data_IF_837383604166
#
_entry.id   IF_837383604166
#
_cell.length_a   1.000
_cell.length_b   1.000
_cell.length_c   1.000
_cell.angle_alpha   90.00
_cell.angle_beta   90.00
_cell.angle_gamma   90.00
#
_symmetry.space_group_name_H-M   'P 1'
#
loop_
_entity.id
_entity.type
_entity.pdbx_description
1 polymer ?
#
# COMPACT_ATOMS: atom_id res chain seq x y z
N UNK A 1 7.32 23.41 -2.18
CA UNK A 1 6.28 23.84 -3.48
C UNK A 1 5.30 24.91 -3.08
N UNK A 2 4.85 25.72 -3.27
CA UNK A 2 3.34 26.46 -2.41
C UNK A 2 2.32 25.35 -3.01
N UNK A 3 1.88 24.52 -1.55
CA UNK A 3 0.47 24.60 -2.20
C UNK A 3 -0.80 24.85 -2.77
N UNK A 4 -1.11 24.85 -3.35
CA UNK A 4 -2.44 25.79 -4.34
C UNK A 4 -3.73 25.55 -3.60
N UNK A 5 -4.10 24.57 -2.40
CA UNK A 5 -4.64 24.15 -1.30
C UNK A 5 -4.39 24.76 0.06
N UNK A 6 -6.00 24.82 0.77
CA UNK A 6 -5.59 24.95 1.89
C UNK A 6 -6.66 23.76 2.60
N UNK A 7 -5.98 22.87 3.71
CA UNK A 7 -6.85 21.92 4.65
C UNK A 7 -7.32 21.95 5.65
N UNK A 8 -8.70 22.44 5.92
CA UNK A 8 -8.99 22.23 7.68
C UNK A 8 -9.70 21.08 8.02
N UNK A 9 -9.23 20.53 9.57
CA UNK A 9 -9.93 19.35 10.01
C UNK A 9 -11.19 20.23 10.28
N UNK A 10 -12.47 18.81 10.56
CA UNK A 10 -13.19 19.35 11.22
C UNK A 10 -13.08 20.10 13.09
N UNK A 11 -13.73 20.43 13.69
CA UNK A 11 -14.14 21.17 14.40
C UNK A 11 -14.08 20.52 16.13
N UNK A 12 -15.22 19.30 15.51
CA UNK A 12 -15.45 18.50 16.70
C UNK A 12 -15.34 17.30 15.65
N UNK A 13 -13.70 16.63 16.00
CA UNK A 13 -13.52 15.31 15.17
C UNK A 13 -14.02 13.87 16.07
N UNK A 14 -15.53 13.45 15.80
CA UNK A 14 -16.15 12.42 16.79
C UNK A 14 -15.04 10.66 16.01
N UNK A 15 -14.81 9.90 16.82
CA UNK A 15 -14.73 8.62 16.74
C UNK A 15 -15.80 8.34 15.84
N UNK A 16 -14.80 8.65 14.23
CA UNK A 16 -15.27 7.78 12.69
C UNK A 16 -14.97 6.49 12.53
N UNK A 17 -15.52 5.80 11.67
CA UNK A 17 -15.12 4.97 10.93
C UNK A 17 -14.10 5.34 10.21
N UNK A 18 -13.06 4.57 9.81
CA UNK A 18 -11.55 4.87 8.87
C UNK A 18 -12.47 4.97 7.83
N UNK A 19 -13.12 4.75 7.33
CA UNK A 19 -14.09 4.92 5.91
C UNK A 19 -14.75 6.27 5.47
N UNK A 20 -14.99 6.91 6.95
CA UNK A 20 -15.79 7.91 7.46
C UNK A 20 -14.87 9.33 7.29
N UNK A 21 -13.78 9.33 7.77
CA UNK A 21 -12.58 9.95 7.92
C UNK A 21 -12.77 11.62 6.80
N UNK A 22 -13.35 12.44 7.11
CA UNK A 22 -13.19 13.76 5.89
C UNK A 22 -12.63 15.07 6.46
N UNK A 23 -12.41 15.92 5.65
CA UNK A 23 -11.46 17.20 5.90
C UNK A 23 -12.02 18.48 4.59
N UNK A 24 -11.73 19.23 4.87
CA UNK A 24 -12.46 20.26 4.48
C UNK A 24 -11.11 20.86 3.30
N UNK A 25 -11.94 21.17 2.01
CA UNK A 25 -10.23 22.11 1.35
C UNK A 25 -10.72 22.64 0.46
N UNK A 26 -9.93 23.91 0.71
CA UNK A 26 -10.12 25.51 0.22
C UNK A 26 -9.02 25.36 -1.26
N UNK A 27 -10.01 25.64 -2.56
CA UNK A 27 -9.10 25.92 -3.77
C UNK A 27 -9.89 26.94 -4.06
N UNK A 28 -8.82 27.62 -4.90
CA UNK A 28 -9.37 28.96 -5.64
C UNK A 28 -10.67 29.72 -5.05
N UNK A 29 -10.63 29.75 -3.46
CA UNK A 29 -11.25 30.67 -2.61
C UNK A 29 -12.67 29.72 -2.21
N UNK A 30 -12.93 28.47 -3.06
CA UNK A 30 -14.21 27.77 -2.48
C UNK A 30 -13.79 26.49 -1.60
N UNK A 31 -14.62 26.34 -1.09
CA UNK A 31 -14.47 25.50 0.09
C UNK A 31 -15.46 24.07 -0.47
N UNK A 32 -14.94 22.58 -0.07
CA UNK A 32 -15.56 21.87 0.25
C UNK A 32 -15.15 20.66 0.68
N UNK A 33 -15.93 19.64 0.83
CA UNK A 33 -15.82 18.85 1.73
C UNK A 33 -15.35 17.32 0.64
N UNK A 34 -14.42 16.84 1.56
CA UNK A 34 -14.15 15.55 0.86
C UNK A 34 -13.49 14.72 1.93
N UNK A 35 -14.14 12.97 1.66
CA UNK A 35 -13.54 12.09 2.27
C UNK A 35 -11.71 11.47 2.41
N UNK A 36 -11.14 11.00 2.89
CA UNK A 36 -9.98 10.68 3.01
C UNK A 36 -9.56 9.79 2.11
N UNK A 37 -10.81 8.82 1.84
CA UNK A 37 -10.97 7.39 1.05
C UNK A 37 -11.63 7.88 -0.43
N UNK A 38 -11.84 8.98 -0.42
CA UNK A 38 -12.29 9.63 -1.83
C UNK A 38 -10.93 9.72 -3.14
N UNK A 39 -10.28 8.34 -2.93
CA UNK A 39 -8.39 8.59 -3.66
C UNK A 39 -8.42 9.07 -4.76
N UNK A 40 -10.01 8.97 -5.49
CA UNK A 40 -9.57 9.78 -7.12
C UNK A 40 -9.58 10.96 -6.78
N UNK A 41 -10.28 11.74 -5.91
CA UNK A 41 -10.58 13.53 -5.66
C UNK A 41 -9.20 13.63 -5.43
N UNK A 42 -8.84 13.21 -4.25
CA UNK A 42 -7.88 13.13 -3.04
C UNK A 42 -6.10 12.92 -4.46
N UNK A 43 -5.96 12.33 -5.04
CA UNK A 43 -5.06 12.21 -6.13
C UNK A 43 -4.99 12.93 -6.96
N UNK A 44 -5.79 13.69 -7.72
CA UNK A 44 -6.00 14.70 -8.63
C UNK A 44 -5.68 16.21 -8.17
N UNK A 45 -5.24 16.34 -6.90
CA UNK A 45 -4.93 17.67 -6.45
C UNK A 45 -3.58 17.16 -6.40
N UNK A 46 -2.54 18.02 -7.00
CA UNK A 46 -1.27 18.10 -6.44
C UNK A 46 -0.73 18.25 -5.44
N UNK A 47 -0.16 17.08 -4.91
CA UNK A 47 0.57 16.78 -3.50
C UNK A 47 -0.42 16.68 -2.20
N UNK A 48 -2.13 16.85 -2.66
CA UNK A 48 -2.82 16.94 -1.04
C UNK A 48 -2.54 15.10 -0.52
N UNK A 49 -2.50 14.34 -1.73
CA UNK A 49 -2.25 12.92 -0.85
C UNK A 49 -0.89 12.87 -0.05
N UNK A 50 -0.11 13.19 -0.47
CA UNK A 50 1.13 13.10 0.31
C UNK A 50 0.94 14.18 1.84
N UNK A 51 0.30 15.50 1.63
CA UNK A 51 0.06 16.35 2.43
C UNK A 51 -0.40 15.68 3.87
N UNK A 52 -1.56 15.09 3.28
CA UNK A 52 -2.55 14.16 4.12
C UNK A 52 -2.02 12.86 5.10
N UNK A 53 -0.91 12.21 4.17
CA UNK A 53 -0.40 10.97 4.51
C UNK A 53 0.46 11.57 5.42
N UNK A 54 1.11 12.09 5.34
CA UNK A 54 2.50 12.39 5.93
C UNK A 54 2.79 13.34 6.52
N UNK A 55 2.00 14.84 6.92
CA UNK A 55 2.02 15.74 7.56
C UNK A 55 0.67 15.80 8.53
N UNK A 56 -0.75 15.66 8.24
CA UNK A 56 -1.24 15.13 9.20
C UNK A 56 -1.88 14.04 10.05
N UNK A 57 -1.49 12.94 9.03
CA UNK A 57 -1.77 11.50 9.57
C UNK A 57 -0.59 10.65 10.54
N UNK A 58 0.69 11.11 9.53
CA UNK A 58 1.79 10.85 10.34
C UNK A 58 1.48 9.23 9.74
N UNK A 59 1.85 8.89 8.51
CA UNK A 59 1.47 7.50 7.88
C UNK A 59 2.95 7.28 7.84
N UNK A 60 3.33 5.84 8.24
CA UNK A 60 4.31 4.95 8.74
C UNK A 60 4.61 4.01 7.50
N UNK A 61 4.02 2.96 6.85
CA UNK A 61 4.10 2.16 6.51
C UNK A 61 5.06 2.30 5.60
N UNK A 62 4.97 3.00 4.50
CA UNK A 62 6.32 2.70 3.56
C UNK A 62 7.50 2.67 4.55
N UNK A 63 7.87 3.27 5.50
CA UNK A 63 9.36 3.05 5.98
C UNK A 63 9.39 2.01 6.89
N UNK A 64 8.16 1.47 8.10
CA UNK A 64 8.36 0.36 8.58
C UNK A 64 8.22 -0.70 7.58
N UNK A 65 7.83 -1.29 6.45
CA UNK A 65 7.58 -2.32 5.61
C UNK A 65 8.99 -2.19 4.78
N UNK A 66 9.57 -1.15 4.30
CA UNK A 66 11.07 -1.31 3.64
C UNK A 66 11.78 -1.61 4.86
N UNK A 67 11.73 -1.26 5.79
CA UNK A 67 12.56 -1.77 6.89
C UNK A 67 12.95 -2.96 7.04
N UNK A 68 11.68 -3.60 7.28
CA UNK A 68 10.77 -5.13 7.88
C UNK A 68 11.90 -5.97 6.57
N UNK A 69 11.37 -5.58 5.51
CA UNK A 69 11.87 -6.22 4.19
C UNK A 69 13.64 -6.28 3.89
N UNK A 70 14.69 -4.98 3.82
CA UNK A 70 15.61 -5.04 4.23
C UNK A 70 16.16 -5.79 4.69
N UNK A 71 15.92 -5.55 5.89
CA UNK A 71 16.48 -6.26 7.35
C UNK A 71 16.80 -7.75 7.28
N UNK A 72 15.69 -8.55 7.17
CA UNK A 72 15.36 -9.71 6.67
C UNK A 72 15.41 -10.20 5.12
N UNK A 73 15.70 -9.01 4.32
CA UNK A 73 16.59 -9.94 2.94
C UNK A 73 17.65 -9.36 3.26
N UNK A 74 18.50 -9.15 3.81
CA UNK A 74 20.23 -9.17 4.45
C UNK A 74 20.30 -9.90 5.18
N UNK A 75 19.74 -10.25 6.39
CA UNK A 75 20.21 -11.70 7.03
C UNK A 75 19.67 -13.00 6.14
N UNK A 76 19.00 -13.14 5.22
CA UNK A 76 19.33 -14.40 4.67
C UNK A 76 19.88 -14.32 3.22
N UNK A 77 21.22 -13.58 3.19
CA UNK A 77 21.97 -13.06 2.30
C UNK A 77 21.83 -12.95 0.79
N UNK A 78 20.70 -12.73 0.86
CA UNK A 78 20.36 -11.65 -0.53
C UNK A 78 20.66 -10.09 -0.43
N UNK A 79 20.66 -9.58 -1.40
CA UNK A 79 20.52 -8.45 -1.83
C UNK A 79 19.53 -7.79 -2.24
N UNK A 80 18.80 -6.32 -1.52
CA UNK A 80 17.66 -5.51 -1.45
C UNK A 80 17.64 -5.20 -2.90
N UNK A 81 18.87 -4.59 -3.27
CA UNK A 81 19.10 -4.35 -4.91
C UNK A 81 18.47 -5.46 -5.70
N UNK A 82 18.94 -6.35 -5.67
CA UNK A 82 18.16 -7.55 -6.53
C UNK A 82 16.60 -7.74 -6.70
N UNK A 83 15.75 -7.41 -6.09
CA UNK A 83 14.35 -7.17 -5.76
C UNK A 83 13.85 -6.82 -6.73
N UNK A 84 12.63 -7.86 -7.55
CA UNK A 84 12.33 -7.57 -8.50
C UNK A 84 11.04 -7.69 -8.04
N UNK A 85 10.14 -6.63 -7.66
CA UNK A 85 9.13 -5.89 -7.16
C UNK A 85 7.55 -5.66 -7.90
N UNK A 86 6.71 -6.48 -7.30
CA UNK A 86 5.37 -6.03 -7.80
C UNK A 86 4.44 -5.84 -6.79
N UNK A 87 4.32 -4.07 -6.77
CA UNK A 87 3.74 -3.53 -5.73
C UNK A 87 1.62 -3.41 -6.40
N UNK A 88 0.93 -4.15 -5.71
CA UNK A 88 -0.12 -4.13 -5.74
C UNK A 88 -0.92 -3.23 -4.64
N UNK A 89 -2.16 -2.25 -5.16
CA UNK A 89 -2.63 -0.89 -4.57
C UNK A 89 -1.36 0.00 -4.53
N UNK A 90 -0.41 0.18 -5.63
CA UNK A 90 0.85 1.15 -5.47
C UNK A 90 0.43 2.94 -5.24
N UNK A 91 -1.09 2.68 -5.70
CA UNK A 91 -1.35 4.12 -4.65
C UNK A 91 -0.45 5.57 -5.64
N UNK A 92 -0.37 6.74 -5.03
CA UNK A 92 0.67 8.13 -5.06
C UNK A 92 1.66 7.01 -5.17
N UNK A 93 2.75 6.27 -5.14
CA UNK A 93 3.98 5.64 -4.77
C UNK A 93 4.92 5.83 -3.43
N UNK A 94 4.33 5.88 -2.58
CA UNK A 94 5.14 6.25 -1.56
C UNK A 94 5.70 5.25 -1.10
N UNK A 95 5.09 3.45 -1.19
CA UNK A 95 6.21 2.50 -0.93
C UNK A 95 6.95 2.81 -2.02
N UNK A 96 6.74 2.53 -3.45
CA UNK A 96 8.02 2.53 -3.98
C UNK A 96 8.85 3.93 -4.12
N UNK A 97 8.55 5.05 -3.79
CA UNK A 97 9.46 5.60 -3.22
C UNK A 97 10.62 5.51 -2.39
N UNK A 98 10.18 4.94 -1.31
CA UNK A 98 10.36 4.47 -0.04
C UNK A 98 11.73 3.13 -0.64
N UNK A 99 11.45 2.28 -1.17
CA UNK A 99 12.24 1.14 -1.36
C UNK A 99 13.25 1.88 -2.44
N UNK A 100 13.15 2.55 -3.68
CA UNK A 100 14.19 2.89 -4.57
C UNK A 100 14.99 3.52 -3.57
N UNK A 101 14.84 3.94 -2.62
CA UNK A 101 15.90 5.39 -2.04
C UNK A 101 16.93 4.19 -1.32
N UNK A 102 16.46 2.67 -0.78
CA UNK A 102 17.60 1.78 -0.73
C UNK A 102 18.05 0.80 -1.99
N UNK A 103 17.74 1.50 -2.97
CA UNK A 103 18.85 1.00 -4.25
C UNK A 103 17.65 0.17 -5.30
N UNK A 104 16.55 -0.58 -4.90
CA UNK A 104 15.92 -1.55 -5.52
C UNK A 104 15.37 -0.39 -7.10
N UNK A 105 15.97 -1.02 -8.14
CA UNK A 105 15.56 -0.13 -9.09
C UNK A 105 14.37 -0.98 -9.86
N UNK A 106 14.13 -2.47 -9.85
CA UNK A 106 12.91 -3.22 -10.51
C UNK A 106 11.90 -2.72 -9.90
N UNK A 107 10.54 -2.40 -10.15
CA UNK A 107 9.74 -2.30 -9.29
C UNK A 107 8.28 -1.98 -10.42
N UNK A 108 7.59 -2.58 -10.26
CA UNK A 108 6.04 -2.34 -10.70
C UNK A 108 5.10 -2.20 -9.81
N UNK A 109 4.51 -0.97 -10.47
CA UNK A 109 2.84 -1.16 -9.37
C UNK A 109 2.13 -0.97 -10.01
N UNK A 110 0.84 -1.44 -9.42
CA UNK A 110 -0.50 -1.70 -10.19
C UNK A 110 -1.58 -1.26 -9.32
N UNK A 111 -2.14 -0.47 -10.02
CA UNK A 111 -3.69 -0.07 -9.09
C UNK A 111 -4.45 0.56 -9.92
N UNK A 112 -5.84 0.42 -9.71
CA UNK A 112 -7.75 0.02 -10.29
C UNK A 112 -7.78 1.73 -10.40
N UNK A 113 -7.20 2.82 -9.81
CA UNK A 113 -7.61 4.11 -9.89
C UNK A 113 -6.59 4.63 -10.76
N UNK A 114 -7.03 5.32 -11.96
CA UNK A 114 -6.26 5.94 -12.91
C UNK A 114 -5.52 7.49 -12.22
N UNK A 115 -6.14 7.68 -11.63
CA UNK A 115 -5.58 9.12 -10.69
C UNK A 115 -4.73 8.90 -10.02
N UNK A 116 -4.12 7.55 -9.52
CA UNK A 116 -3.19 7.08 -8.72
C UNK A 116 -1.69 7.37 -9.70
N UNK A 117 -1.84 6.44 -10.60
CA UNK A 117 -0.68 6.52 -11.61
C UNK A 117 -0.55 7.81 -12.15
N UNK A 118 -1.34 9.19 -12.31
CA UNK A 118 -1.26 10.03 -12.69
C UNK A 118 -0.61 11.42 -11.53
N UNK A 119 -1.19 10.87 -9.97
CA UNK A 119 -0.24 11.55 -9.33
C UNK A 119 1.16 10.75 -8.57
N UNK A 120 1.30 9.78 -8.92
CA UNK A 120 2.69 9.16 -9.27
C UNK A 120 3.57 9.56 -10.24
N UNK A 121 3.27 9.73 -11.45
CA UNK A 121 4.07 9.98 -12.59
C UNK A 121 4.31 11.52 -12.06
N UNK A 122 3.31 12.46 -11.69
CA UNK A 122 3.82 14.06 -11.27
C UNK A 122 4.72 13.98 -9.88
N UNK A 123 4.02 13.27 -8.65
CA UNK A 123 5.16 13.46 -7.34
C UNK A 123 6.05 12.87 -7.03
N UNK A 124 6.37 11.49 -7.87
CA UNK A 124 7.60 11.01 -8.20
C UNK A 124 7.51 10.10 -9.49
N UNK A 125 8.45 11.18 -10.64
CA UNK A 125 8.47 10.40 -11.85
C UNK A 125 9.65 9.47 -11.54
N UNK A 126 9.57 8.46 -12.04
CA UNK A 126 10.77 7.20 -12.69
C UNK A 126 10.88 6.42 -11.32
N UNK A 127 9.84 6.57 -10.28
CA UNK A 127 9.74 5.25 -9.21
C UNK A 127 9.54 4.07 -9.51
N UNK A 128 8.80 3.52 -10.77
CA UNK A 128 8.14 2.32 -11.87
C UNK A 128 8.57 2.27 -12.58
N UNK A 129 9.10 1.18 -13.12
CA UNK A 129 9.67 0.73 -14.50
C UNK A 129 8.52 0.80 -15.28
N UNK A 130 7.15 0.22 -14.57
CA UNK A 130 5.68 0.60 -15.23
C UNK A 130 4.98 0.62 -14.25
N UNK A 131 3.89 1.18 -14.48
CA UNK A 131 2.76 1.33 -13.94
C UNK A 131 1.29 1.20 -14.40
N UNK A 132 0.33 -0.16 -13.84
CA UNK A 132 -0.38 -0.25 -14.97
C UNK A 132 -1.95 -0.21 -14.01
N UNK A 133 -2.70 0.49 -14.80
CA UNK A 133 -3.86 0.98 -14.27
C UNK A 133 -4.98 -0.57 -14.92
N UNK A 134 -5.25 -0.85 -13.96
CA UNK A 134 -5.72 -2.53 -13.91
C UNK A 134 -6.54 -3.41 -12.93
N UNK A 135 -7.55 -3.78 -12.98
CA UNK A 135 -7.98 -4.65 -12.35
C UNK A 135 -6.77 -6.19 -11.90
N UNK A 136 -6.35 -6.41 -10.93
CA UNK A 136 -5.59 -7.29 -10.33
C UNK A 136 -6.19 -8.65 -10.77
N UNK A 137 -7.78 -8.58 -10.65
CA UNK A 137 -8.36 -10.15 -10.56
C UNK A 137 -8.51 -10.51 -12.15
N UNK A 138 -8.47 -9.62 -12.95
CA UNK A 138 -8.65 -9.65 -14.27
C UNK A 138 -7.93 -9.21 -15.14
N UNK A 139 -6.52 -9.21 -15.04
CA UNK A 139 -5.58 -8.90 -15.86
C UNK A 139 -5.55 -9.46 -17.50
N UNK A 140 -5.01 -8.12 -18.41
CA UNK A 140 -4.91 -8.21 -19.45
C UNK A 140 -3.96 -8.96 -19.98
N UNK A 141 -4.12 -10.10 -21.34
CA UNK A 141 -3.42 -10.76 -21.85
C UNK A 141 -1.87 -10.85 -21.15
N UNK A 142 -1.81 -9.01 -22.51
CA UNK A 142 -0.67 -8.14 -22.27
C UNK A 142 0.12 -8.11 -21.10
N UNK A 143 -0.47 -7.59 -19.94
CA UNK A 143 0.07 -7.49 -18.89
C UNK A 143 0.32 -8.36 -18.12
N UNK A 144 -0.10 -9.56 -18.44
CA UNK A 144 0.26 -10.79 -17.48
C UNK A 144 1.59 -11.79 -18.35
N UNK A 145 1.15 -11.27 -19.76
CA UNK A 145 2.43 -12.14 -20.37
C UNK A 145 3.89 -10.98 -20.10
N UNK A 146 3.72 -9.71 -19.91
CA UNK A 146 4.40 -8.60 -19.20
C UNK A 146 5.25 -9.01 -18.20
N UNK A 147 4.00 -9.13 -16.86
CA UNK A 147 4.75 -9.27 -15.56
C UNK A 147 5.35 -11.02 -15.57
N UNK A 148 4.75 -11.86 -16.10
CA UNK A 148 5.31 -13.15 -16.54
C UNK A 148 6.79 -13.05 -16.97
N UNK A 149 7.14 -12.34 -17.82
CA UNK A 149 8.60 -12.23 -18.56
C UNK A 149 9.62 -11.35 -17.74
N UNK A 150 9.18 -10.63 -16.60
CA UNK A 150 9.65 -9.89 -15.51
C UNK A 150 10.86 -10.58 -14.38
N UNK A 151 10.43 -12.01 -14.25
CA UNK A 151 11.09 -12.73 -13.49
C UNK A 151 11.08 -12.27 -11.80
N UNK A 152 9.75 -11.52 -11.55
CA UNK A 152 9.40 -11.37 -10.50
C UNK A 152 9.73 -12.38 -9.32
N UNK A 153 10.42 -11.30 -7.87
CA UNK A 153 10.71 -12.17 -6.92
C UNK A 153 10.56 -11.47 -5.37
N UNK A 154 9.37 -10.44 -5.60
CA UNK A 154 9.04 -9.81 -4.46
C UNK A 154 7.27 -9.23 -5.14
N UNK A 155 6.73 -9.29 -4.23
CA UNK A 155 5.52 -9.02 -4.22
C UNK A 155 4.45 -7.99 -2.80
N UNK A 156 4.15 -6.84 -3.27
CA UNK A 156 4.09 -6.21 -1.89
C UNK A 156 2.69 -5.66 -2.03
N UNK A 157 1.71 -5.54 -0.97
CA UNK A 157 0.42 -4.36 -0.81
C UNK A 157 1.11 -4.18 0.28
N UNK A 158 0.78 -2.80 0.35
CA UNK A 158 0.90 -1.54 1.43
C UNK A 158 0.04 -1.00 1.75
N UNK A 159 -0.63 -1.06 2.78
CA UNK A 159 -1.91 -0.40 3.17
C UNK A 159 -2.85 -0.27 2.22
N UNK A 160 -3.48 -1.66 1.42
CA UNK A 160 -4.19 -1.67 0.45
C UNK A 160 -5.27 -2.83 0.66
N UNK A 161 -4.88 -3.45 1.42
CA UNK A 161 -5.66 -4.83 2.01
C UNK A 161 -7.27 -4.32 3.51
N UNK A 162 -7.35 -3.55 3.45
CA UNK A 162 -8.98 -3.36 4.31
C UNK A 162 -9.76 -3.47 3.56
N UNK A 163 -10.51 -4.03 4.36
CA UNK A 163 -12.17 -4.86 4.58
C UNK A 163 -12.55 -3.74 2.92
N UNK A 164 -12.85 -4.72 2.05
CA UNK A 164 -13.67 -4.03 0.80
C UNK A 164 -12.55 -3.44 -0.14
N UNK A 165 -11.84 -3.25 -0.08
CA UNK A 165 -10.74 -2.47 -0.87
C UNK A 165 -9.81 -3.24 -1.70
N UNK A 166 -9.50 -4.78 -1.49
CA UNK A 166 -8.57 -5.53 -2.76
C UNK A 166 -9.03 -6.68 -2.10
N UNK A 167 -9.95 -7.42 -2.96
CA UNK A 167 -10.43 -8.74 -3.09
C UNK A 167 -9.26 -9.62 -2.70
N UNK A 168 -9.10 -10.94 -1.71
CA UNK A 168 -8.11 -12.42 -1.96
C UNK A 168 -7.70 -12.48 -3.10
N UNK A 169 -8.72 -12.64 -4.32
CA UNK A 169 -8.21 -13.32 -5.23
C UNK A 169 -7.10 -12.32 -6.49
N UNK A 170 -7.54 -11.08 -6.20
CA UNK A 170 -5.75 -10.08 -6.75
C UNK A 170 -5.01 -10.48 -6.15
N UNK A 171 -4.91 -10.40 -5.01
CA UNK A 171 -3.60 -10.72 -3.73
C UNK A 171 -3.01 -12.17 -4.25
N UNK A 172 -3.71 -13.05 -4.14
CA UNK A 172 -3.12 -14.33 -5.01
C UNK A 172 -2.84 -14.31 -6.59
N UNK A 173 -3.55 -13.07 -7.48
CA UNK A 173 -2.75 -13.45 -8.68
C UNK A 173 -1.66 -12.84 -8.51
N UNK A 174 -1.35 -11.84 -7.93
CA UNK A 174 -0.11 -10.73 -7.78
C UNK A 174 1.02 -11.98 -6.81
N UNK A 175 0.51 -12.74 -6.11
CA UNK A 175 1.61 -13.92 -5.38
C UNK A 175 2.00 -14.77 -6.51
N UNK A 176 1.18 -15.70 -7.32
CA UNK A 176 1.38 -16.18 -8.27
C UNK A 176 2.34 -15.46 -9.57
N UNK A 177 2.35 -14.51 -9.33
CA UNK A 177 3.21 -13.74 -10.39
C UNK A 177 4.75 -13.77 -10.18
N UNK A 178 4.63 -13.89 -8.55
CA UNK A 178 6.52 -14.32 -8.37
C UNK A 178 7.08 -15.36 -8.22
N UNK A 179 8.33 -15.53 -7.65
CA UNK A 179 8.92 -16.99 -8.04
C UNK A 179 8.76 -17.63 -6.86
N UNK A 180 8.86 -19.03 -6.64
CA UNK A 180 8.78 -19.70 -5.54
C UNK A 180 9.62 -19.27 -4.84
N UNK A 181 9.82 -19.34 -2.91
CA UNK A 181 10.65 -19.07 -2.57
C UNK A 181 10.56 -17.26 -2.55
N UNK A 182 10.37 -16.46 -3.27
CA UNK A 182 10.27 -14.93 -3.36
C UNK A 182 9.11 -14.47 -1.97
N UNK A 183 9.67 -13.25 -2.01
CA UNK A 183 9.20 -12.04 -1.01
C UNK A 183 7.85 -11.82 -1.01
N UNK A 184 7.08 -11.77 0.02
CA UNK A 184 5.84 -11.10 0.00
C UNK A 184 5.76 -10.43 1.70
N UNK A 185 5.47 -9.21 1.15
CA UNK A 185 5.28 -8.34 2.71
C UNK A 185 3.78 -7.87 2.41
N UNK A 186 3.05 -7.52 2.89
CA UNK A 186 1.99 -6.71 3.18
C UNK A 186 1.70 -6.53 4.91
N UNK A 187 0.45 -5.74 4.76
CA UNK A 187 0.06 -5.24 5.82
C UNK A 187 -1.34 -5.17 6.37
N UNK A 188 -1.78 -5.20 7.70
CA UNK A 188 -2.96 -5.24 7.99
C UNK A 188 -3.35 -4.66 9.49
N UNK A 189 -4.83 -4.13 9.58
CA UNK A 189 -5.01 -3.29 10.84
C UNK A 189 -5.00 -4.42 12.10
N UNK A 190 -4.47 -3.61 12.78
CA UNK A 190 -4.32 -4.93 14.24
C UNK A 190 -5.22 -5.49 14.51
N UNK A 191 -6.44 -4.65 14.82
CA UNK A 191 -7.45 -5.39 15.31
C UNK A 191 -7.99 -6.49 13.95
N UNK A 192 -8.10 -6.22 12.72
CA UNK A 192 -8.29 -7.31 12.10
C UNK A 192 -7.19 -8.55 12.59
N UNK A 193 -5.98 -8.62 12.32
CA UNK A 193 -4.74 -9.42 12.53
C UNK A 193 -5.32 -10.02 13.95
N UNK A 194 -5.53 -9.79 15.13
CA UNK A 194 -5.61 -10.53 16.23
C UNK A 194 -7.53 -10.61 16.11
N UNK A 195 -8.47 -10.60 15.48
CA UNK A 195 -9.36 -11.19 15.12
C UNK A 195 -9.56 -12.69 16.03
N UNK A 196 -10.51 -13.25 16.64
CA UNK A 196 -10.84 -14.55 16.55
C UNK A 196 -12.10 -15.23 16.19
N UNK A 197 -13.07 -14.28 16.73
CA UNK A 197 -14.31 -14.53 15.42
C UNK A 197 -14.40 -13.74 14.31
N UNK A 198 -15.35 -14.17 13.21
CA UNK A 198 -15.36 -13.25 12.33
C UNK A 198 -14.87 -12.26 11.53
N UNK A 199 -13.28 -12.90 11.64
CA UNK A 199 -12.59 -12.41 10.97
C UNK A 199 -12.58 -11.95 9.44
N UNK A 200 -12.19 -10.84 9.18
CA UNK A 200 -12.04 -10.77 7.42
C UNK A 200 -11.60 -11.58 6.36
N UNK A 201 -12.45 -11.98 5.45
CA UNK A 201 -11.67 -12.59 4.41
C UNK A 201 -10.17 -12.96 4.01
N UNK A 202 -9.35 -11.53 3.77
CA UNK A 202 -8.09 -12.04 3.78
C UNK A 202 -7.60 -12.34 4.73
N UNK A 203 -7.72 -12.05 6.34
CA UNK A 203 -7.53 -12.50 7.45
C UNK A 203 -7.70 -14.52 6.85
N UNK A 204 -8.70 -14.86 6.95
CA UNK A 204 -8.85 -16.54 7.18
C UNK A 204 -8.43 -16.69 5.75
N UNK A 205 -8.15 -16.15 4.77
CA UNK A 205 -6.89 -16.92 3.84
C UNK A 205 -5.54 -16.72 4.23
N UNK A 206 -5.51 -15.79 4.63
CA UNK A 206 -3.41 -15.46 5.21
C UNK A 206 -3.50 -16.32 5.93
N UNK A 207 -4.38 -16.65 7.39
CA UNK A 207 -3.88 -17.79 7.87
C UNK A 207 -3.82 -19.33 7.63
N UNK A 208 -5.14 -19.85 6.87
CA UNK A 208 -5.01 -20.69 5.78
C UNK A 208 -4.15 -21.27 4.79
N UNK A 209 -3.55 -19.92 4.41
CA UNK A 209 -2.14 -19.97 4.04
C UNK A 209 -1.07 -20.33 4.25
N UNK A 210 -0.77 -19.56 5.62
CA UNK A 210 0.48 -20.01 6.66
C UNK A 210 0.19 -21.48 7.13
N UNK A 211 -1.07 -22.14 7.70
CA UNK A 211 -1.29 -23.50 8.10
C UNK A 211 -1.02 -24.48 6.90
N UNK A 212 -1.36 -24.38 5.40
CA UNK A 212 -0.89 -25.01 4.27
C UNK A 212 0.57 -24.65 3.86
N UNK A 213 1.28 -24.11 4.78
CA UNK A 213 2.59 -23.58 3.85
C UNK A 213 2.88 -23.44 2.33
N UNK A 214 1.61 -22.54 2.11
CA UNK A 214 1.51 -21.48 0.79
C UNK A 214 2.25 -20.02 1.09
N UNK A 215 2.52 -19.38 2.50
CA UNK A 215 3.32 -18.47 3.23
C UNK A 215 4.39 -18.71 4.33
N UNK A 216 5.21 -18.82 4.26
CA UNK A 216 6.04 -19.31 5.23
C UNK A 216 6.67 -17.69 5.88
N UNK A 217 6.12 -17.69 7.01
CA UNK A 217 6.45 -16.40 7.75
C UNK A 217 7.76 -15.98 8.14
N UNK A 218 8.38 -15.34 7.80
CA UNK A 218 9.94 -14.86 8.03
C UNK A 218 9.90 -13.72 9.53
N UNK A 219 8.95 -12.44 9.18
CA UNK A 219 9.03 -11.76 10.23
C UNK A 219 7.35 -11.16 10.13
N UNK A 220 7.13 -10.23 11.51
CA UNK A 220 6.26 -9.90 11.89
C UNK A 220 6.40 -8.54 12.78
N UNK A 221 6.01 -7.34 12.27
CA UNK A 221 6.10 -6.06 13.51
C UNK A 221 4.78 -5.34 13.38
N UNK A 222 4.70 -4.93 14.74
CA UNK A 222 3.23 -4.55 15.32
C UNK A 222 3.38 -2.58 15.38
N UNK A 223 3.14 -2.03 14.42
CA UNK A 223 3.55 0.07 14.69
C UNK A 223 2.25 0.72 14.48
N UNK A 224 2.52 1.71 15.02
CA UNK A 224 1.48 2.77 14.52
C UNK A 224 1.56 3.40 13.02
N UNK A 225 0.36 2.71 12.19
CA UNK A 225 0.56 2.98 11.28
C UNK A 225 0.28 4.60 10.40
N UNK A 226 -1.08 5.00 11.48
CA UNK A 226 -1.21 6.42 10.80
C UNK A 226 -1.78 6.80 12.28
N UNK A 227 -1.73 8.40 12.29
CA UNK A 227 -3.11 8.78 13.33
C UNK A 227 -4.60 8.80 12.89
N UNK A 228 -5.24 8.85 12.99
CA UNK A 228 -6.81 9.29 12.44
C UNK A 228 -6.61 10.99 13.06
N UNK A 229 -7.59 11.71 12.29
CA UNK A 229 -7.96 13.41 12.35
C UNK A 229 -7.91 14.02 13.86
N UNK A 230 -8.57 12.55 14.46
CA UNK A 230 -9.12 13.05 16.02
C UNK A 230 -7.74 13.13 16.83
N UNK A 231 -6.72 12.52 16.33
CA UNK A 231 -5.26 11.88 17.21
C UNK A 231 -4.80 10.53 17.78
N UNK A 232 -6.08 10.10 17.38
CA UNK A 232 -5.77 8.55 18.02
C UNK A 232 -4.92 7.94 16.99
N UNK A 233 -4.32 6.97 17.14
CA UNK A 233 -3.09 6.24 16.91
C UNK A 233 -4.35 5.04 16.18
N UNK A 234 -3.58 4.49 15.07
CA UNK A 234 -4.40 3.26 14.39
C UNK A 234 -2.86 1.93 14.03
N UNK A 235 -2.99 1.29 14.88
CA UNK A 235 -2.28 0.26 14.72
C UNK A 235 -2.53 -0.94 13.45
N UNK A 236 -0.79 -1.52 12.62
CA UNK A 236 -1.25 -2.19 12.22
C UNK A 236 0.29 -3.14 12.18
N UNK A 237 -0.33 -4.07 11.48
CA UNK A 237 0.91 -5.41 11.93
C UNK A 237 1.23 -5.43 10.22
N UNK A 238 2.56 -5.59 10.05
CA UNK A 238 3.15 -5.62 9.20
C UNK A 238 3.84 -6.98 9.02
N UNK A 239 3.40 -7.93 8.08
CA UNK A 239 3.77 -9.48 7.89
C UNK A 239 4.89 -9.35 6.57
N UNK A 240 5.81 -10.01 6.74
CA UNK A 240 6.78 -10.43 5.71
C UNK A 240 7.16 -12.35 5.91
N UNK A 241 6.67 -12.33 4.91
CA UNK A 241 6.87 -14.05 4.45
C UNK A 241 7.83 -14.58 3.25
N UNK A 242 8.12 -15.49 2.60
CA UNK A 242 7.96 -16.04 1.58
C UNK A 242 7.38 -17.26 0.98
N UNK A 243 6.90 -17.30 0.04
CA UNK A 243 5.91 -17.99 -1.05
C UNK A 243 6.61 -18.98 -0.96
#
# INVERSE_FOLDING_TARGET
MSTNFQVRLPDNIKDLPINEEYFFITENGQERRLKLHDYAEVYRIPGLYNYLALEKLAYRSPEVMTTLLTENVQESGESIQELKLLELGAGSGLFGQAVTKLGVTSIIGIDIVPEAAEACRRDYPGVYEEYFVEDMTELSQSTRKLLGEKKLNGFVCCSALSDGHIPVKAFITGMNLIKNQGWVLFNVAKSSYECKDDCPEFVKFYRQSVEKGYLNVQATQTYIHRCFFNGKSLEYVAILAKK
#
